data_IF_312248390738
#
_entry.id   IF_312248390738
#
_cell.length_a   1.000
_cell.length_b   1.000
_cell.length_c   1.000
_cell.angle_alpha   90.00
_cell.angle_beta   90.00
_cell.angle_gamma   90.00
#
_symmetry.space_group_name_H-M   'P 1'
#
loop_
_entity.id
_entity.type
_entity.pdbx_description
1 polymer ?
#
# COMPACT_ATOMS: atom_id res chain seq x y z
N UNK A 1 50.24 -46.41 69.25
CA UNK A 1 50.39 -45.38 67.41
C UNK A 1 51.68 -44.90 67.48
N UNK A 2 52.49 -44.79 66.11
CA UNK A 2 53.62 -43.76 66.71
C UNK A 2 53.22 -42.27 66.41
N UNK A 3 53.69 -41.39 67.04
CA UNK A 3 52.96 -40.06 67.09
C UNK A 3 52.89 -39.66 65.94
N UNK A 4 53.64 -39.40 64.79
CA UNK A 4 53.74 -39.19 63.46
C UNK A 4 52.44 -39.44 62.65
N UNK A 5 51.78 -40.60 62.87
CA UNK A 5 50.21 -41.45 62.03
C UNK A 5 49.48 -40.19 62.50
N UNK A 6 49.29 -39.94 63.91
CA UNK A 6 48.64 -39.25 64.86
C UNK A 6 47.98 -37.93 63.83
N UNK A 7 49.38 -37.10 63.86
CA UNK A 7 49.76 -35.84 63.09
C UNK A 7 49.51 -35.93 61.49
N UNK A 8 49.45 -36.95 60.59
CA UNK A 8 49.41 -37.27 59.46
C UNK A 8 47.73 -37.44 59.48
N UNK A 9 47.38 -37.79 60.18
CA UNK A 9 45.45 -37.93 60.36
C UNK A 9 45.23 -36.53 61.05
N UNK A 10 45.42 -35.71 61.89
CA UNK A 10 45.20 -34.45 62.09
C UNK A 10 45.07 -33.90 60.63
N UNK A 11 46.10 -33.72 59.57
CA UNK A 11 46.41 -32.64 58.77
C UNK A 11 45.16 -33.29 57.61
N UNK A 12 45.12 -34.25 57.20
CA UNK A 12 44.18 -35.29 56.50
C UNK A 12 42.74 -34.62 56.71
N UNK A 13 42.65 -34.26 58.14
CA UNK A 13 41.12 -34.36 58.76
C UNK A 13 41.00 -32.64 58.30
N UNK A 14 42.05 -31.63 58.57
CA UNK A 14 41.78 -30.29 58.32
C UNK A 14 41.84 -29.72 57.29
N UNK A 15 42.66 -31.19 56.16
CA UNK A 15 42.49 -30.99 54.60
C UNK A 15 40.76 -31.23 53.90
N UNK A 16 40.50 -32.33 54.48
CA UNK A 16 39.17 -32.72 54.57
C UNK A 16 38.31 -31.61 54.55
N UNK A 17 38.18 -31.14 56.03
CA UNK A 17 37.40 -30.04 56.34
C UNK A 17 37.44 -29.01 55.16
N UNK A 18 38.41 -28.30 55.44
CA UNK A 18 39.17 -27.00 54.03
C UNK A 18 38.12 -27.09 52.82
N UNK A 19 38.20 -28.29 52.69
CA UNK A 19 37.59 -28.79 51.02
C UNK A 19 35.99 -28.99 51.08
N UNK A 20 35.80 -29.36 52.03
CA UNK A 20 34.41 -29.02 52.32
C UNK A 20 33.96 -27.75 52.58
N UNK A 21 34.33 -26.91 52.91
CA UNK A 21 33.57 -25.91 53.11
C UNK A 21 33.96 -24.76 52.18
N UNK A 22 35.02 -25.29 50.75
CA UNK A 22 35.26 -24.35 50.00
C UNK A 22 33.79 -25.24 49.01
N UNK A 23 34.02 -26.12 48.55
CA UNK A 23 33.13 -27.03 47.97
C UNK A 23 31.32 -26.72 48.36
N UNK A 24 31.45 -26.36 49.30
CA UNK A 24 30.02 -25.78 50.26
C UNK A 24 29.70 -24.00 49.62
N UNK A 25 31.11 -23.22 50.03
CA UNK A 25 30.33 -21.74 49.41
C UNK A 25 31.02 -21.81 47.71
N UNK A 26 31.31 -22.63 46.95
CA UNK A 26 31.35 -22.59 45.42
C UNK A 26 30.04 -22.80 45.36
N UNK A 27 28.97 -24.56 45.96
CA UNK A 27 27.73 -24.54 45.78
C UNK A 27 26.71 -23.54 46.16
N UNK A 28 26.98 -22.90 46.77
CA UNK A 28 25.98 -21.61 47.26
C UNK A 28 26.34 -20.41 46.26
N UNK A 29 27.51 -19.84 45.81
CA UNK A 29 27.79 -19.28 44.72
C UNK A 29 27.30 -19.42 43.95
N UNK A 30 27.48 -20.49 43.06
CA UNK A 30 26.87 -20.81 41.79
C UNK A 30 25.20 -20.72 41.93
N UNK A 31 24.53 -21.25 43.28
CA UNK A 31 23.35 -20.99 43.34
C UNK A 31 22.66 -19.69 43.35
N UNK A 32 23.22 -18.99 44.27
CA UNK A 32 22.78 -17.58 44.06
C UNK A 32 23.63 -16.66 42.67
N UNK A 33 24.24 -16.97 41.76
CA UNK A 33 24.73 -16.85 40.35
C UNK A 33 23.46 -17.44 39.27
N UNK A 34 23.30 -18.43 39.65
CA UNK A 34 22.23 -19.06 38.96
C UNK A 34 20.77 -18.69 38.68
N UNK A 35 20.70 -18.08 40.13
CA UNK A 35 19.06 -17.38 40.59
C UNK A 35 19.04 -16.28 39.96
N UNK A 36 19.92 -15.41 40.16
CA UNK A 36 20.63 -13.90 39.28
C UNK A 36 20.35 -14.02 37.99
N UNK A 37 20.72 -15.20 37.17
CA UNK A 37 21.26 -14.80 35.77
C UNK A 37 19.34 -15.84 35.04
N UNK A 38 19.50 -16.26 35.94
CA UNK A 38 17.84 -16.70 35.38
C UNK A 38 16.58 -15.82 35.62
N UNK A 39 16.46 -14.88 36.65
CA UNK A 39 16.01 -14.12 36.52
C UNK A 39 16.07 -12.73 35.78
N UNK A 40 17.32 -12.00 35.51
CA UNK A 40 17.71 -11.50 34.48
C UNK A 40 17.10 -12.20 32.84
N UNK A 41 17.28 -13.48 32.54
CA UNK A 41 17.12 -13.66 31.38
C UNK A 41 15.82 -13.99 31.03
N UNK A 42 14.86 -14.09 32.31
CA UNK A 42 13.78 -13.95 32.05
C UNK A 42 12.67 -12.92 31.92
N UNK A 43 14.17 -11.64 32.70
CA UNK A 43 13.45 -10.46 32.43
C UNK A 43 14.14 -9.77 31.27
N UNK A 44 14.78 -10.40 30.29
CA UNK A 44 15.49 -10.52 29.08
C UNK A 44 14.20 -10.44 28.02
N UNK A 45 13.94 -12.33 28.22
CA UNK A 45 13.22 -12.49 27.04
C UNK A 45 11.77 -11.80 26.97
N UNK A 46 11.21 -11.51 28.24
CA UNK A 46 9.97 -10.97 28.43
C UNK A 46 10.21 -9.17 27.54
N UNK A 47 11.27 -8.60 28.14
CA UNK A 47 11.39 -7.30 27.03
C UNK A 47 11.72 -7.26 25.75
N UNK A 48 12.05 -8.27 25.35
CA UNK A 48 12.22 -8.94 23.74
C UNK A 48 10.97 -9.02 23.54
N UNK A 49 10.06 -9.54 24.24
CA UNK A 49 8.83 -10.43 23.44
C UNK A 49 8.06 -9.22 23.10
N UNK A 50 7.63 -7.86 24.87
CA UNK A 50 7.13 -6.83 24.54
C UNK A 50 7.73 -5.72 23.10
N UNK A 51 9.12 -5.48 23.08
CA UNK A 51 9.61 -5.16 21.82
C UNK A 51 9.43 -5.29 20.98
N UNK A 52 9.13 -6.71 20.58
CA UNK A 52 9.26 -7.47 19.53
C UNK A 52 7.49 -7.05 18.73
N UNK A 53 6.52 -7.35 19.46
CA UNK A 53 5.05 -7.22 19.76
C UNK A 53 4.92 -5.77 19.41
N UNK A 54 5.55 -4.53 20.06
CA UNK A 54 5.45 -3.37 19.68
C UNK A 54 5.75 -3.04 18.14
N UNK A 55 7.18 -3.77 17.56
CA UNK A 55 7.44 -3.08 16.55
C UNK A 55 6.50 -3.93 15.47
N UNK A 56 5.92 -5.22 15.87
CA UNK A 56 5.02 -6.14 15.22
C UNK A 56 3.58 -5.59 15.03
N UNK A 57 3.35 -4.54 15.85
CA UNK A 57 2.39 -3.75 15.82
C UNK A 57 2.48 -2.18 15.29
N UNK A 58 3.42 -1.49 14.75
CA UNK A 58 3.76 -0.61 14.20
C UNK A 58 4.21 -1.17 12.85
N UNK A 59 4.75 -2.36 12.30
CA UNK A 59 4.73 -2.77 10.69
C UNK A 59 3.11 -3.12 10.23
N UNK A 60 2.29 -3.99 11.02
CA UNK A 60 0.89 -4.17 10.42
C UNK A 60 0.37 -2.71 10.67
N UNK A 61 0.22 -1.92 11.21
CA UNK A 61 -0.32 -0.64 11.22
C UNK A 61 0.28 0.14 9.88
N UNK A 62 1.44 -0.48 9.64
CA UNK A 62 1.68 0.37 8.17
C UNK A 62 1.50 -0.55 7.11
N UNK A 63 1.52 -2.07 7.28
CA UNK A 63 1.11 -2.98 6.33
C UNK A 63 -0.48 -2.30 5.50
N UNK A 64 -1.48 -2.65 6.71
CA UNK A 64 -2.64 -1.96 7.17
C UNK A 64 -3.09 -0.99 5.90
N UNK A 65 -2.22 0.28 6.34
CA UNK A 65 -2.77 1.45 6.00
C UNK A 65 -2.26 1.55 4.48
N UNK A 66 -1.01 0.98 3.86
CA UNK A 66 -0.77 0.68 2.37
C UNK A 66 -1.70 -0.10 1.91
N UNK A 67 -2.01 -1.19 2.19
CA UNK A 67 -3.11 -2.33 1.73
C UNK A 67 -4.40 -1.36 1.37
N UNK A 68 -5.08 -0.61 2.46
CA UNK A 68 -5.92 0.56 2.50
C UNK A 68 -5.73 1.51 1.12
N UNK A 69 -4.19 1.95 0.89
CA UNK A 69 -4.49 2.90 0.15
C UNK A 69 -3.91 2.60 -1.27
N UNK A 70 -3.96 1.02 -1.62
CA UNK A 70 -3.83 0.27 -2.60
C UNK A 70 -5.28 0.19 -2.66
N UNK A 71 -6.24 -0.78 -2.29
CA UNK A 71 -7.62 -0.76 -2.56
C UNK A 71 -8.50 0.74 -3.01
N UNK A 72 -8.03 1.97 -1.97
CA UNK A 72 -8.79 2.94 -2.66
C UNK A 72 -8.00 3.60 -3.78
N UNK A 73 -7.35 3.45 -4.27
CA UNK A 73 -6.40 3.95 -5.23
C UNK A 73 -7.08 2.62 -6.66
N UNK A 74 -7.54 1.25 -6.82
CA UNK A 74 -7.98 0.58 -7.52
C UNK A 74 -9.32 1.13 -7.38
N UNK A 75 -9.97 1.39 -6.97
CA UNK A 75 -11.58 1.83 -6.41
C UNK A 75 -11.60 3.24 -7.46
N UNK A 76 -10.63 3.99 -7.16
CA UNK A 76 -10.70 4.96 -7.78
C UNK A 76 -10.36 5.11 -9.40
N UNK A 77 -9.43 4.21 -9.99
CA UNK A 77 -9.41 3.47 -11.32
C UNK A 77 -10.65 2.68 -12.04
N UNK A 78 -11.07 2.18 -11.16
CA UNK A 78 -12.48 1.40 -12.08
C UNK A 78 -13.38 2.45 -11.75
N UNK A 79 -13.86 3.60 -11.04
CA UNK A 79 -14.88 4.50 -11.37
C UNK A 79 -14.41 5.21 -12.39
N UNK A 80 -13.26 5.76 -12.70
CA UNK A 80 -12.68 6.35 -13.78
C UNK A 80 -12.93 5.66 -15.16
N UNK A 81 -12.49 4.22 -15.03
CA UNK A 81 -13.24 3.10 -16.23
C UNK A 81 -14.31 3.35 -16.70
N UNK A 82 -15.13 3.46 -15.80
CA UNK A 82 -16.76 3.45 -15.71
C UNK A 82 -17.24 4.64 -15.99
N UNK A 83 -17.03 5.58 -15.64
CA UNK A 83 -17.07 7.09 -16.12
C UNK A 83 -16.32 7.42 -17.97
N UNK A 84 -15.52 6.84 -18.05
CA UNK A 84 -15.05 6.87 -19.19
C UNK A 84 -15.85 6.41 -20.19
N UNK A 85 -15.92 5.16 -19.88
CA UNK A 85 -16.82 3.87 -20.58
C UNK A 85 -18.41 4.47 -21.05
N UNK A 86 -18.93 5.20 -19.70
CA UNK A 86 -20.54 5.94 -20.09
C UNK A 86 -20.16 7.05 -20.90
N UNK A 87 -19.03 8.25 -20.91
CA UNK A 87 -18.60 9.14 -21.53
C UNK A 87 -18.44 8.86 -23.07
N UNK A 88 -18.22 7.38 -23.18
CA UNK A 88 -17.97 7.28 -24.58
C UNK A 88 -19.08 6.71 -25.33
N UNK A 89 -19.78 6.03 -24.42
CA UNK A 89 -21.29 5.66 -25.05
C UNK A 89 -22.18 6.67 -25.38
N UNK A 90 -22.20 8.14 -24.37
CA UNK A 90 -23.12 9.28 -24.59
C UNK A 90 -22.06 9.83 -26.04
N UNK A 91 -20.83 10.05 -26.37
CA UNK A 91 -19.91 10.41 -27.17
C UNK A 91 -20.61 9.76 -28.60
N UNK A 92 -20.44 8.53 -28.70
CA UNK A 92 -21.27 6.95 -29.45
C UNK A 92 -22.18 7.39 -29.73
N UNK A 93 -23.27 7.64 -29.16
CA UNK A 93 -24.64 8.25 -29.19
C UNK A 93 -24.97 9.43 -29.91
N UNK A 94 -24.61 10.37 -29.45
CA UNK A 94 -24.58 11.86 -30.22
C UNK A 94 -23.69 11.46 -31.45
N UNK A 95 -22.26 10.81 -31.87
CA UNK A 95 -22.02 10.93 -33.19
C UNK A 95 -22.72 10.34 -34.31
N UNK A 96 -23.51 8.89 -33.86
CA UNK A 96 -24.61 8.69 -34.72
C UNK A 96 -26.26 9.64 -35.00
N UNK A 97 -26.45 10.28 -34.25
CA UNK A 97 -27.96 11.35 -34.33
C UNK A 97 -26.77 12.35 -35.21
N UNK A 98 -26.04 13.50 -34.80
CA UNK A 98 -25.31 14.00 -36.05
C UNK A 98 -25.13 13.35 -37.67
N UNK A 99 -24.77 12.14 -37.43
CA UNK A 99 -24.31 11.20 -38.71
C UNK A 99 -25.94 11.12 -39.82
N UNK A 100 -27.02 11.20 -38.65
CA UNK A 100 -28.15 10.63 -39.19
C UNK A 100 -29.03 12.30 -40.19
N UNK A 101 -28.80 12.92 -38.88
CA UNK A 101 -29.37 14.36 -39.49
C UNK A 101 -28.55 14.92 -40.53
N UNK A 102 -27.11 14.49 -40.71
CA UNK A 102 -26.54 14.83 -41.29
C UNK A 102 -26.64 14.33 -43.08
N UNK A 103 -27.05 13.08 -42.70
CA UNK A 103 -27.54 12.74 -44.18
C UNK A 103 -28.87 12.69 -44.75
N UNK A 104 -29.64 13.40 -43.74
CA UNK A 104 -31.00 13.75 -43.86
C UNK A 104 -30.87 15.16 -44.83
N UNK A 105 -30.41 16.03 -44.24
CA UNK A 105 -29.61 17.81 -44.49
C UNK A 105 -28.90 17.27 -45.69
N UNK A 106 -28.16 16.24 -46.30
CA UNK A 106 -27.92 15.76 -47.93
C UNK A 106 -28.88 15.28 -48.89
N UNK A 107 -29.66 14.75 -48.10
CA UNK A 107 -31.19 14.44 -49.03
C UNK A 107 -32.02 15.55 -49.45
N UNK A 108 -32.27 16.71 -48.58
CA UNK A 108 -33.18 17.58 -48.38
C UNK A 108 -32.46 18.81 -49.86
N UNK A 109 -31.28 18.82 -49.29
CA UNK A 109 -30.81 19.81 -50.37
C UNK A 109 -30.60 19.77 -51.25
N UNK A 110 -31.34 18.84 -52.20
CA UNK A 110 -31.55 18.43 -53.85
C UNK A 110 -32.66 18.67 -54.47
N UNK A 111 -33.78 19.28 -53.23
CA UNK A 111 -35.22 19.17 -53.96
C UNK A 111 -35.87 20.13 -54.47
N UNK A 112 -35.10 21.24 -53.75
CA UNK A 112 -35.54 22.78 -54.40
C UNK A 112 -34.53 23.76 -55.03
N UNK A 113 -35.14 24.04 -56.04
CA UNK A 113 -34.14 24.76 -57.41
C UNK A 113 -33.55 26.60 -56.64
N UNK A 114 -34.89 27.19 -56.24
CA UNK A 114 -34.39 28.38 -56.13
C UNK A 114 -33.95 28.80 -54.70
N UNK A 115 -33.61 27.69 -53.73
CA UNK A 115 -32.55 28.27 -52.91
C UNK A 115 -31.59 27.02 -52.75
N UNK A 116 -30.89 26.08 -53.70
CA UNK A 116 -30.65 24.95 -53.95
C UNK A 116 -28.51 26.05 -53.46
N UNK A 117 -27.97 26.42 -53.59
CA UNK A 117 -26.69 27.60 -53.11
C UNK A 117 -26.79 27.76 -51.79
N UNK A 118 -28.08 28.43 -51.47
CA UNK A 118 -28.12 28.95 -50.26
C UNK A 118 -28.12 27.14 -48.77
N UNK A 119 -28.88 26.66 -49.64
CA UNK A 119 -29.09 25.10 -48.55
C UNK A 119 -27.55 24.70 -48.52
N UNK A 120 -26.98 24.85 -49.99
CA UNK A 120 -25.81 23.85 -49.79
C UNK A 120 -24.67 24.33 -49.37
N UNK A 121 -24.92 25.90 -49.29
CA UNK A 121 -23.81 26.35 -48.16
C UNK A 121 -23.82 26.37 -46.56
N UNK A 122 -25.56 26.26 -46.18
CA UNK A 122 -25.97 25.94 -45.12
C UNK A 122 -25.77 24.50 -44.61
N UNK A 123 -25.43 23.23 -45.36
CA UNK A 123 -25.29 22.05 -45.06
C UNK A 123 -23.79 21.73 -45.09
N UNK A 124 -22.48 22.64 -46.17
CA UNK A 124 -21.48 22.25 -45.72
C UNK A 124 -21.04 22.90 -44.33
N UNK A 125 -21.74 24.11 -44.00
CA UNK A 125 -21.20 24.69 -42.32
C UNK A 125 -21.38 23.54 -41.31
N UNK A 126 -22.34 23.05 -41.45
CA UNK A 126 -23.25 21.85 -40.65
C UNK A 126 -22.22 20.67 -40.67
N UNK A 127 -21.91 20.54 -41.36
CA UNK A 127 -20.41 19.43 -41.97
C UNK A 127 -19.11 19.68 -41.07
N UNK A 128 -18.99 20.92 -40.95
CA UNK A 128 -17.63 21.60 -40.46
C UNK A 128 -17.89 21.19 -39.25
N UNK A 129 -19.08 21.97 -38.65
CA UNK A 129 -19.29 21.99 -37.27
C UNK A 129 -19.24 20.74 -36.98
N UNK A 130 -20.18 19.74 -37.37
CA UNK A 130 -20.12 18.43 -36.84
C UNK A 130 -18.89 17.46 -36.50
N UNK A 131 -17.83 17.77 -37.69
CA UNK A 131 -16.30 17.42 -37.26
C UNK A 131 -15.48 18.00 -37.04
N UNK A 132 -15.74 19.53 -36.49
CA UNK A 132 -15.15 20.14 -35.51
C UNK A 132 -15.32 19.72 -34.31
N UNK A 133 -16.84 19.34 -33.43
CA UNK A 133 -17.24 19.01 -32.28
C UNK A 133 -16.78 17.46 -32.38
N UNK A 134 -16.59 16.64 -33.23
CA UNK A 134 -15.94 15.08 -33.43
C UNK A 134 -14.87 15.05 -32.67
N UNK A 135 -13.82 16.12 -33.58
CA UNK A 135 -12.71 16.23 -32.92
C UNK A 135 -12.12 16.93 -31.79
N UNK A 136 -12.88 17.72 -31.45
CA UNK A 136 -13.42 18.50 -30.08
C UNK A 136 -13.19 17.51 -28.60
N UNK A 137 -14.37 17.11 -29.25
CA UNK A 137 -15.19 15.99 -28.23
C UNK A 137 -13.53 14.59 -27.65
N UNK A 138 -13.49 14.06 -28.98
CA UNK A 138 -11.94 13.44 -28.84
C UNK A 138 -10.73 13.55 -28.25
N UNK A 139 -10.62 15.03 -28.36
CA UNK A 139 -9.47 15.55 -27.73
C UNK A 139 -9.81 15.85 -26.47
N UNK A 140 -11.09 16.05 -25.65
CA UNK A 140 -11.56 16.30 -23.83
C UNK A 140 -11.47 14.98 -23.58
N UNK A 141 -11.61 13.25 -24.55
CA UNK A 141 -11.55 12.44 -23.61
C UNK A 141 -10.33 12.02 -23.57
N UNK A 142 -9.35 11.96 -24.89
CA UNK A 142 -7.99 11.58 -24.36
C UNK A 142 -7.37 12.52 -23.37
N UNK A 143 -7.68 14.17 -23.04
CA UNK A 143 -7.03 14.72 -21.78
C UNK A 143 -7.59 14.32 -20.44
N UNK A 144 -8.90 14.19 -20.74
CA UNK A 144 -9.04 13.45 -19.48
C UNK A 144 -8.76 11.86 -18.88
N UNK A 145 -8.72 11.09 -19.89
CA UNK A 145 -8.22 9.89 -19.35
C UNK A 145 -6.77 10.16 -19.10
N UNK A 146 -5.56 10.82 -19.34
CA UNK A 146 -4.89 11.54 -19.21
C UNK A 146 -4.79 12.10 -17.78
N UNK A 147 -5.52 13.09 -17.20
CA UNK A 147 -5.83 13.62 -16.22
C UNK A 147 -6.42 12.75 -15.00
N UNK A 148 -6.96 11.58 -14.79
CA UNK A 148 -8.11 10.35 -14.50
C UNK A 148 -6.42 9.76 -14.26
N UNK A 149 -5.62 9.15 -15.00
CA UNK A 149 -4.34 8.19 -15.09
C UNK A 149 -3.63 9.04 -13.95
N UNK A 150 -3.00 10.44 -14.06
CA UNK A 150 -2.08 11.09 -13.11
C UNK A 150 -2.70 11.36 -11.59
N UNK A 151 -4.01 11.47 -12.25
CA UNK A 151 -4.53 11.94 -10.69
C UNK A 151 -5.12 10.65 -9.44
N UNK A 152 -5.47 9.92 -10.50
CA UNK A 152 -5.43 7.92 -9.21
C UNK A 152 -4.19 7.87 -9.02
N UNK A 153 -3.05 7.70 -9.51
CA UNK A 153 -1.63 7.32 -9.11
C UNK A 153 -1.51 8.92 -8.33
N UNK A 154 -1.24 9.61 -8.33
CA UNK A 154 -0.84 10.90 -7.22
C UNK A 154 -1.79 10.54 -6.10
N UNK A 155 -2.75 10.91 -5.93
CA UNK A 155 -3.63 10.39 -4.53
C UNK A 155 -3.08 9.13 -4.14
N UNK A 156 -3.00 8.65 -5.07
CA UNK A 156 -2.79 6.72 -4.25
C UNK A 156 -0.91 6.95 -3.72
N UNK A 157 -0.35 7.37 -4.37
CA UNK A 157 0.81 7.83 -3.68
C UNK A 157 0.90 8.39 -2.16
N UNK A 158 0.22 9.70 -2.27
CA UNK A 158 -0.40 10.58 -1.20
C UNK A 158 -0.46 9.47 -0.01
N UNK A 159 -1.44 8.73 -0.39
CA UNK A 159 -2.20 8.48 0.41
C UNK A 159 -1.32 6.98 1.23
N UNK A 160 -0.52 6.53 0.48
CA UNK A 160 0.82 5.44 0.89
C UNK A 160 1.52 6.11 1.54
N UNK A 161 2.50 7.63 1.08
CA UNK A 161 3.26 8.38 1.88
C UNK A 161 2.66 8.50 3.71
N UNK A 162 1.45 9.05 2.86
CA UNK A 162 0.59 9.49 4.44
C UNK A 162 0.45 8.35 5.54
N UNK A 163 -0.02 7.36 5.06
CA UNK A 163 0.70 6.20 5.56
C UNK A 163 1.60 5.37 6.68
N UNK A 164 2.58 5.56 5.85
CA UNK A 164 3.92 5.84 6.48
C UNK A 164 4.62 6.30 7.07
N UNK A 165 4.00 7.78 7.22
CA UNK A 165 4.50 9.04 8.28
C UNK A 165 4.07 9.14 9.31
N UNK A 166 2.26 8.65 9.71
CA UNK A 166 1.84 8.47 10.67
C UNK A 166 2.18 7.04 11.77
#
# INVERSE_FOLDING_TARGET
MSAWVLRAGVLLLVIASYWGVYQHGLSVKDGEWQARWAVRDAGDKQAWGLAEAEERNKEQARQNSINKAVQDGQRKIDQAAVDAITARAAAGSLQRTVDDLTERLKHSASSYSCTAAASQAATRTALVLAELFRRADKRAGDLAADADQSRSRGVTCEQAYEGLTR
#
